data_IF_610743539382
#
_entry.id   IF_610743539382
#
_cell.length_a   1.000
_cell.length_b   1.000
_cell.length_c   1.000
_cell.angle_alpha   90.00
_cell.angle_beta   90.00
_cell.angle_gamma   90.00
#
_symmetry.space_group_name_H-M   'P 1'
#
loop_
_entity.id
_entity.type
_entity.pdbx_description
1 polymer ?
#
# COMPACT_ATOMS: atom_id res chain seq x y z
N UNK A 1 -35.93 21.75 -46.89
CA UNK A 1 -35.72 21.20 -45.55
C UNK A 1 -34.96 21.32 -44.98
N UNK A 2 -34.64 22.58 -44.14
CA UNK A 2 -33.44 23.69 -43.65
C UNK A 2 -33.05 22.67 -42.22
N UNK A 3 -31.75 22.80 -42.66
CA UNK A 3 -30.72 21.50 -41.64
C UNK A 3 -31.15 22.57 -40.70
N UNK A 4 -31.34 22.02 -39.48
CA UNK A 4 -32.37 22.53 -38.44
C UNK A 4 -30.32 22.47 -37.10
N UNK A 5 -29.94 23.90 -37.63
CA UNK A 5 -28.77 24.48 -36.66
C UNK A 5 -28.50 23.74 -35.12
N UNK A 6 -26.76 23.46 -35.28
CA UNK A 6 -26.70 22.91 -33.95
C UNK A 6 -27.10 23.92 -32.45
N UNK A 7 -27.92 24.35 -32.10
CA UNK A 7 -28.23 25.01 -31.17
C UNK A 7 -27.69 24.52 -30.05
N UNK A 8 -26.45 25.32 -29.33
CA UNK A 8 -25.72 24.82 -28.02
C UNK A 8 -26.77 25.32 -27.03
N UNK A 9 -26.68 23.75 -26.75
CA UNK A 9 -27.70 23.54 -25.42
C UNK A 9 -27.24 24.69 -24.31
N UNK A 10 -27.85 25.91 -23.92
CA UNK A 10 -27.47 27.26 -22.47
C UNK A 10 -28.03 26.25 -21.44
N UNK A 11 -26.84 26.34 -20.60
CA UNK A 11 -27.58 25.31 -19.48
C UNK A 11 -27.72 26.59 -18.21
N UNK A 12 -29.09 26.92 -17.84
CA UNK A 12 -29.41 27.71 -16.62
C UNK A 12 -28.34 28.07 -15.35
N UNK A 13 -28.22 26.87 -15.12
CA UNK A 13 -27.07 26.37 -13.79
C UNK A 13 -25.47 26.68 -13.80
N UNK A 14 -24.82 27.23 -12.96
CA UNK A 14 -23.86 26.96 -12.86
C UNK A 14 -22.83 25.86 -12.75
N UNK A 15 -24.34 25.33 -12.12
CA UNK A 15 -23.87 23.36 -12.17
C UNK A 15 -23.72 22.36 -13.16
N UNK A 16 -24.82 22.74 -13.69
CA UNK A 16 -24.83 21.96 -15.00
C UNK A 16 -24.45 22.36 -16.20
N UNK A 17 -23.73 23.74 -16.35
CA UNK A 17 -22.26 24.08 -17.02
C UNK A 17 -21.22 23.35 -17.06
N UNK A 18 -20.82 23.20 -15.44
CA UNK A 18 -19.62 22.47 -15.03
C UNK A 18 -19.66 21.13 -15.17
N UNK A 19 -21.00 20.31 -15.07
CA UNK A 19 -21.10 18.86 -15.46
C UNK A 19 -21.28 18.63 -16.70
N UNK A 20 -21.40 19.21 -17.37
CA UNK A 20 -21.52 19.47 -19.02
C UNK A 20 -20.13 19.44 -19.65
N UNK A 21 -19.42 20.63 -18.89
CA UNK A 21 -17.97 20.49 -19.62
C UNK A 21 -17.14 19.36 -19.07
N UNK A 22 -17.92 19.36 -17.52
CA UNK A 22 -16.50 18.14 -17.36
C UNK A 22 -16.87 16.81 -18.34
N UNK A 23 -18.05 16.88 -18.50
CA UNK A 23 -18.66 14.93 -19.46
C UNK A 23 -18.10 15.26 -20.79
N UNK A 24 -18.32 16.56 -21.84
CA UNK A 24 -17.55 16.44 -22.57
C UNK A 24 -15.96 17.05 -22.58
N UNK A 25 -15.15 17.65 -21.77
CA UNK A 25 -13.50 16.84 -21.71
C UNK A 25 -13.13 15.43 -21.04
N UNK A 26 -14.17 14.80 -20.40
CA UNK A 26 -13.94 13.42 -20.47
C UNK A 26 -13.71 12.69 -21.73
N UNK A 27 -15.01 13.16 -22.43
CA UNK A 27 -15.33 12.15 -23.51
C UNK A 27 -14.48 12.55 -24.48
N UNK A 28 -14.05 13.50 -25.02
CA UNK A 28 -12.72 14.06 -26.13
C UNK A 28 -11.82 13.59 -25.25
N UNK A 29 -11.44 13.43 -23.78
CA UNK A 29 -10.04 13.28 -23.60
C UNK A 29 -10.18 11.36 -23.93
N UNK A 30 -11.10 10.93 -23.89
CA UNK A 30 -11.11 9.68 -24.13
C UNK A 30 -10.92 9.06 -25.51
N UNK A 31 -11.73 9.67 -26.46
CA UNK A 31 -11.50 9.93 -28.04
C UNK A 31 -10.25 10.13 -28.64
N UNK A 32 -9.67 10.90 -27.87
CA UNK A 32 -8.55 11.40 -28.38
C UNK A 32 -7.13 9.99 -27.55
N UNK A 33 -7.61 9.72 -26.39
CA UNK A 33 -6.70 8.04 -26.17
C UNK A 33 -7.18 6.78 -27.06
N UNK A 34 -8.37 7.03 -27.75
CA UNK A 34 -8.74 5.73 -28.61
C UNK A 34 -7.76 5.86 -29.64
N UNK A 35 -7.83 7.42 -30.29
CA UNK A 35 -6.96 7.56 -31.55
C UNK A 35 -5.74 7.68 -31.20
N UNK A 36 -4.95 7.87 -30.60
CA UNK A 36 -3.51 7.70 -29.62
C UNK A 36 -3.20 5.76 -30.07
N UNK A 37 -4.11 5.08 -29.32
CA UNK A 37 -4.06 3.55 -29.11
C UNK A 37 -4.15 3.14 -30.75
N UNK A 38 -5.11 3.61 -31.98
CA UNK A 38 -5.18 3.40 -32.96
C UNK A 38 -3.71 3.49 -33.67
N UNK A 39 -3.50 4.76 -33.82
CA UNK A 39 -1.96 5.44 -33.94
C UNK A 39 -1.16 4.54 -33.60
N UNK A 40 -0.74 4.42 -32.36
CA UNK A 40 0.15 3.20 -31.71
C UNK A 40 0.19 1.93 -32.83
N UNK A 41 -1.22 1.69 -32.97
CA UNK A 41 -0.99 0.27 -33.28
C UNK A 41 -0.88 0.20 -35.09
N UNK A 42 -0.96 1.26 -35.75
CA UNK A 42 -0.68 1.67 -36.97
C UNK A 42 0.79 1.72 -36.62
N UNK A 43 1.14 2.93 -36.11
CA UNK A 43 3.00 2.51 -35.73
C UNK A 43 3.84 1.15 -35.81
N UNK A 44 2.90 0.12 -34.98
CA UNK A 44 3.72 -0.64 -34.67
C UNK A 44 3.36 -1.89 -36.14
N UNK A 45 2.68 -1.54 -36.49
CA UNK A 45 1.85 -2.32 -37.88
C UNK A 45 3.04 -2.07 -38.92
N UNK A 46 3.27 -0.96 -39.06
CA UNK A 46 3.97 -0.10 -40.28
C UNK A 46 5.39 -1.01 -39.76
N UNK A 47 5.61 -0.36 -38.29
CA UNK A 47 7.41 -1.53 -38.36
C UNK A 47 7.25 -2.56 -38.42
N UNK A 48 6.26 -3.47 -38.04
CA UNK A 48 6.07 -4.79 -38.19
C UNK A 48 6.43 -5.31 -39.75
N UNK A 49 5.85 -4.52 -41.14
CA UNK A 49 6.21 -4.81 -42.58
C UNK A 49 7.64 -4.49 -42.58
N UNK A 50 8.37 -3.49 -42.35
CA UNK A 50 9.59 -2.76 -42.46
C UNK A 50 10.69 -4.20 -42.17
N UNK A 51 10.02 -4.61 -40.68
CA UNK A 51 10.80 -5.44 -40.39
C UNK A 51 10.96 -7.09 -41.08
N UNK A 52 9.85 -7.19 -41.49
CA UNK A 52 8.98 -8.43 -42.60
C UNK A 52 9.96 -8.40 -43.68
N UNK A 53 9.88 -7.18 -44.11
CA UNK A 53 10.56 -6.99 -45.50
C UNK A 53 12.18 -7.28 -45.43
N UNK A 54 13.31 -6.82 -44.42
CA UNK A 54 14.15 -6.94 -44.01
C UNK A 54 14.81 -8.30 -43.65
N UNK A 55 13.56 -9.19 -43.54
CA UNK A 55 14.38 -10.65 -42.49
C UNK A 55 14.45 -10.23 -41.10
N UNK A 56 14.12 -8.91 -40.01
CA UNK A 56 14.89 -9.20 -38.97
C UNK A 56 13.72 -9.33 -37.64
N UNK A 57 14.22 -10.14 -36.59
CA UNK A 57 13.35 -10.29 -35.50
C UNK A 57 13.65 -9.14 -34.73
N UNK A 58 12.20 -8.23 -34.47
CA UNK A 58 12.43 -7.56 -33.62
C UNK A 58 11.85 -7.36 -32.24
N UNK A 59 13.12 -7.36 -31.14
CA UNK A 59 13.05 -7.55 -29.93
C UNK A 59 12.23 -6.53 -29.58
N UNK A 60 11.60 -4.92 -29.88
CA UNK A 60 10.78 -4.00 -29.52
C UNK A 60 9.24 -4.52 -29.92
N UNK A 61 9.25 -5.01 -30.89
CA UNK A 61 7.91 -6.01 -31.37
C UNK A 61 7.21 -6.73 -30.15
N UNK A 62 7.96 -7.28 -30.35
CA UNK A 62 7.84 -8.88 -29.23
C UNK A 62 7.61 -8.18 -28.19
N UNK A 63 8.36 -6.85 -26.86
CA UNK A 63 8.12 -6.39 -26.17
C UNK A 63 7.03 -5.90 -25.85
N UNK A 64 6.00 -4.81 -27.22
CA UNK A 64 4.93 -4.54 -27.31
C UNK A 64 3.90 -5.97 -27.46
N UNK A 65 4.29 -6.83 -27.90
CA UNK A 65 3.21 -7.99 -28.11
C UNK A 65 2.65 -8.30 -26.52
N UNK A 66 4.00 -8.49 -26.10
CA UNK A 66 3.85 -9.25 -24.72
C UNK A 66 3.37 -8.67 -23.60
N UNK A 67 3.54 -6.85 -23.39
CA UNK A 67 3.09 -5.68 -22.85
C UNK A 67 1.43 -5.71 -23.07
N UNK A 68 1.55 -5.53 -24.44
CA UNK A 68 -0.22 -5.74 -24.60
C UNK A 68 -1.51 -6.78 -24.49
N UNK A 69 -0.09 -7.81 -24.54
CA UNK A 69 -0.96 -9.22 -24.03
C UNK A 69 -0.94 -9.46 -22.29
N UNK A 70 -0.02 -9.06 -21.67
CA UNK A 70 -0.06 -9.07 -20.12
C UNK A 70 -1.41 -7.71 -19.53
N UNK A 71 -1.67 -7.16 -20.40
CA UNK A 71 -2.55 -5.89 -19.97
C UNK A 71 -3.91 -6.53 -20.32
N UNK A 72 -4.21 -6.50 -21.48
CA UNK A 72 -5.21 -7.28 -21.49
C UNK A 72 -5.71 -9.11 -20.75
N UNK A 73 -4.82 -9.62 -20.08
CA UNK A 73 -4.61 -10.59 -19.02
C UNK A 73 -5.01 -10.27 -17.74
N UNK A 74 -4.30 -8.92 -17.32
CA UNK A 74 -4.33 -8.20 -15.75
C UNK A 74 -6.15 -7.13 -15.97
N UNK A 75 -6.48 -6.90 -17.32
CA UNK A 75 -7.93 -6.89 -17.48
C UNK A 75 -8.72 -7.76 -17.28
N UNK A 76 -8.56 -8.63 -17.80
CA UNK A 76 -9.19 -10.47 -17.43
C UNK A 76 -9.28 -10.34 -16.34
N UNK A 77 -8.41 -10.13 -15.47
CA UNK A 77 -8.40 -11.17 -14.18
C UNK A 77 -9.06 -9.90 -12.98
N UNK A 78 -9.00 -8.45 -13.73
CA UNK A 78 -9.73 -7.23 -12.86
C UNK A 78 -11.31 -7.72 -13.15
N UNK A 79 -11.54 -7.74 -14.12
CA UNK A 79 -12.90 -8.02 -14.63
C UNK A 79 -13.67 -9.22 -13.72
N UNK A 80 -12.81 -10.00 -13.45
CA UNK A 80 -13.18 -11.43 -12.74
C UNK A 80 -13.27 -11.03 -11.13
N UNK A 81 -12.46 -10.50 -10.62
CA UNK A 81 -12.49 -9.89 -9.48
C UNK A 81 -13.75 -9.50 -9.20
N UNK A 82 -13.95 -8.23 -9.87
CA UNK A 82 -15.07 -7.54 -9.78
C UNK A 82 -16.77 -8.22 -9.41
N UNK A 83 -16.50 -9.57 -10.40
CA UNK A 83 -17.55 -9.92 -10.61
C UNK A 83 -17.79 -11.06 -9.24
N UNK A 84 -16.48 -11.27 -8.88
CA UNK A 84 -16.42 -12.46 -7.66
C UNK A 84 -16.85 -11.37 -6.53
N UNK A 85 -16.75 -10.49 -6.39
CA UNK A 85 -16.77 -9.07 -4.80
C UNK A 85 -18.17 -9.79 -5.10
N UNK A 86 -18.31 -10.08 -3.54
CA UNK A 86 -20.06 -10.28 -2.65
C UNK A 86 -20.46 -8.90 -2.31
N UNK A 87 -19.45 -7.87 -1.68
CA UNK A 87 -19.62 -6.74 -1.20
C UNK A 87 -20.36 -5.39 -2.02
N UNK A 88 -20.54 -5.79 -3.48
CA UNK A 88 -21.07 -4.89 -4.36
C UNK A 88 -22.59 -5.46 -4.83
N UNK A 89 -23.48 -4.45 -5.16
CA UNK A 89 -24.57 -4.96 -6.22
C UNK A 89 -24.14 -4.56 -7.26
N UNK A 90 -25.19 -5.53 -8.04
CA UNK A 90 -25.01 -5.62 -9.32
C UNK A 90 -24.76 -4.39 -10.49
N UNK A 91 -25.22 -3.39 -9.95
CA UNK A 91 -25.14 -2.55 -10.49
C UNK A 91 -24.21 -1.51 -10.31
N UNK A 92 -23.77 -1.65 -9.37
CA UNK A 92 -22.15 -1.29 -8.96
C UNK A 92 -20.87 -1.66 -9.62
N UNK A 93 -21.22 -3.07 -9.87
CA UNK A 93 -20.31 -4.33 -10.54
C UNK A 93 -20.26 -3.68 -11.99
N UNK A 94 -21.78 -3.81 -12.56
CA UNK A 94 -21.56 -3.09 -13.97
C UNK A 94 -20.77 -2.08 -14.26
N UNK A 95 -21.19 -0.60 -13.17
CA UNK A 95 -20.33 0.36 -13.34
C UNK A 95 -18.83 0.56 -13.42
N UNK A 96 -18.63 -0.09 -12.30
CA UNK A 96 -16.84 -0.22 -12.26
C UNK A 96 -16.75 -1.46 -13.57
N UNK A 97 -17.03 -2.08 -13.92
CA UNK A 97 -16.96 -2.59 -15.31
C UNK A 97 -16.77 -2.37 -16.53
N UNK A 98 -17.66 -1.32 -17.05
CA UNK A 98 -18.04 -0.17 -17.65
C UNK A 98 -16.56 0.58 -17.95
N UNK A 99 -16.35 1.23 -16.81
CA UNK A 99 -15.55 2.34 -16.15
C UNK A 99 -14.02 1.89 -16.71
N UNK A 100 -13.35 0.43 -16.07
CA UNK A 100 -12.48 -0.33 -16.62
C UNK A 100 -12.30 -0.31 -18.26
N UNK A 101 -13.54 -1.16 -18.68
CA UNK A 101 -12.89 -1.15 -19.94
C UNK A 101 -13.02 0.09 -20.64
N UNK A 102 -13.68 1.34 -20.60
CA UNK A 102 -13.86 2.51 -20.91
C UNK A 102 -12.38 2.82 -20.75
N UNK A 103 -11.61 2.98 -19.59
CA UNK A 103 -10.37 3.62 -19.12
C UNK A 103 -9.39 2.79 -20.34
N UNK A 104 -9.35 1.15 -20.39
CA UNK A 104 -8.64 0.39 -21.06
C UNK A 104 -8.38 0.47 -22.46
N UNK A 105 -9.41 0.81 -22.87
CA UNK A 105 -9.98 0.90 -24.60
C UNK A 105 -9.05 2.46 -25.28
N UNK A 106 -8.92 3.52 -23.86
CA UNK A 106 -7.85 4.69 -24.02
C UNK A 106 -6.43 4.95 -23.53
N UNK A 107 -5.84 3.47 -23.18
CA UNK A 107 -4.76 3.55 -22.80
C UNK A 107 -3.95 2.89 -23.74
N UNK A 108 -3.07 3.64 -24.53
CA UNK A 108 -1.48 3.14 -25.40
C UNK A 108 -0.27 2.05 -24.45
N UNK A 109 0.20 1.44 -24.92
CA UNK A 109 0.92 0.48 -24.84
C UNK A 109 2.11 1.10 -23.54
N UNK A 110 2.79 2.31 -24.50
CA UNK A 110 3.70 3.58 -24.15
C UNK A 110 2.88 4.13 -22.70
N UNK A 111 1.44 4.33 -22.65
CA UNK A 111 0.98 4.81 -21.40
C UNK A 111 1.27 3.91 -20.36
N UNK A 112 1.11 2.47 -20.44
CA UNK A 112 1.71 1.30 -19.34
C UNK A 112 2.91 1.53 -18.72
N UNK A 113 3.69 1.23 -20.11
CA UNK A 113 5.58 1.32 -20.20
C UNK A 113 5.83 2.64 -18.90
N UNK A 114 5.37 4.21 -19.29
CA UNK A 114 5.86 5.07 -18.32
C UNK A 114 4.69 5.38 -16.68
N UNK A 115 3.51 4.58 -17.30
CA UNK A 115 2.65 4.50 -15.65
C UNK A 115 3.92 3.68 -14.58
N UNK A 116 4.22 2.05 -15.32
CA UNK A 116 5.54 1.36 -14.53
C UNK A 116 6.88 1.99 -14.38
N UNK A 117 7.11 2.69 -14.97
CA UNK A 117 8.49 3.59 -15.40
C UNK A 117 8.30 4.92 -14.14
N UNK A 118 7.72 5.38 -13.63
CA UNK A 118 7.18 6.50 -12.27
C UNK A 118 7.78 5.56 -11.36
N UNK A 119 9.23 5.40 -10.95
CA UNK A 119 9.61 4.72 -9.75
C UNK A 119 9.69 5.97 -8.88
N UNK A 120 9.97 7.14 -9.54
CA UNK A 120 10.59 8.37 -8.57
C UNK A 120 8.72 9.40 -8.35
N UNK A 121 7.85 8.64 -7.99
CA UNK A 121 6.63 9.79 -7.36
C UNK A 121 6.80 11.28 -6.43
N UNK A 122 6.58 11.75 -6.02
CA UNK A 122 6.77 12.69 -4.65
C UNK A 122 6.36 11.69 -3.43
N UNK A 123 5.45 10.81 -3.62
CA UNK A 123 4.72 10.07 -2.80
C UNK A 123 5.99 8.44 -2.02
N UNK A 124 6.64 8.25 -3.04
CA UNK A 124 7.47 7.53 -3.04
C UNK A 124 8.70 7.75 -2.16
N UNK A 125 9.11 9.15 -2.32
CA UNK A 125 9.82 10.16 -1.55
C UNK A 125 9.83 9.70 -0.13
N UNK A 126 7.92 9.79 0.54
CA UNK A 126 7.59 10.12 1.36
C UNK A 126 7.10 8.45 2.07
N UNK A 127 7.17 7.29 1.52
CA UNK A 127 7.18 6.14 2.04
C UNK A 127 8.30 5.46 2.25
N UNK A 128 9.60 6.02 2.10
CA UNK A 128 11.03 5.76 2.51
C UNK A 128 10.88 6.63 3.83
N UNK A 129 10.57 7.81 3.69
CA UNK A 129 10.69 8.33 5.66
C UNK A 129 10.13 7.93 6.07
N UNK A 130 8.55 7.33 5.89
CA UNK A 130 7.86 6.90 6.79
C UNK A 130 7.76 5.53 7.18
N UNK A 131 9.05 4.36 6.42
CA UNK A 131 9.94 3.41 7.01
C UNK A 131 10.38 3.26 7.92
N UNK A 132 11.61 4.74 7.66
CA UNK A 132 12.51 4.79 8.60
C UNK A 132 11.78 5.48 10.00
N UNK A 133 10.79 6.59 10.02
CA UNK A 133 9.99 6.55 11.22
C UNK A 133 9.66 5.29 12.00
N UNK A 134 9.07 4.51 11.26
CA UNK A 134 8.20 2.80 12.15
C UNK A 134 9.99 2.56 12.71
N UNK A 135 10.74 2.30 11.74
CA UNK A 135 11.67 1.73 12.25
C UNK A 135 12.66 2.45 13.67
N UNK A 136 12.97 3.77 13.30
CA UNK A 136 13.44 4.47 14.86
C UNK A 136 11.67 4.28 15.67
N UNK A 137 11.03 4.09 15.71
CA UNK A 137 9.59 3.85 16.92
C UNK A 137 9.92 2.93 17.06
N UNK A 138 10.52 1.59 16.50
CA UNK A 138 10.75 0.67 17.09
C UNK A 138 11.60 0.45 18.09
N UNK A 139 12.54 0.93 17.12
CA UNK A 139 13.68 0.74 17.62
C UNK A 139 13.66 1.34 19.50
N UNK A 140 13.00 2.68 19.65
CA UNK A 140 12.78 3.34 20.58
C UNK A 140 11.95 2.62 21.57
N UNK A 141 11.16 2.08 21.15
CA UNK A 141 10.34 0.97 21.89
C UNK A 141 11.20 -0.08 22.80
N UNK A 142 12.11 -1.02 21.62
CA UNK A 142 12.74 -1.90 22.31
C UNK A 142 13.73 -1.42 23.27
N UNK A 143 14.41 -0.28 23.29
CA UNK A 143 15.08 0.51 24.34
C UNK A 143 14.68 0.60 25.52
N UNK A 144 13.56 1.12 25.21
CA UNK A 144 12.69 1.52 26.64
C UNK A 144 12.09 -0.12 27.54
N UNK A 145 11.86 -1.06 26.52
CA UNK A 145 11.64 -2.48 27.16
C UNK A 145 12.78 -3.06 27.95
N UNK A 146 14.14 -2.97 27.10
CA UNK A 146 15.17 -2.96 27.49
C UNK A 146 15.79 -2.65 29.07
N UNK A 147 15.62 -1.98 28.86
CA UNK A 147 15.68 -0.19 30.09
C UNK A 147 14.77 -0.57 31.19
N UNK A 148 13.82 -1.07 30.66
CA UNK A 148 12.68 -1.77 32.21
C UNK A 148 12.95 -2.47 32.35
N UNK A 149 13.65 -3.87 32.01
CA UNK A 149 13.84 -5.20 32.08
C UNK A 149 14.67 -5.29 33.05
N UNK A 150 15.98 -4.64 33.02
CA UNK A 150 17.23 -4.49 33.77
C UNK A 150 17.00 -3.49 34.92
N UNK A 151 16.08 -2.65 34.85
CA UNK A 151 15.73 -2.16 35.96
C UNK A 151 14.80 -2.88 37.41
N UNK A 152 14.21 -3.78 36.43
CA UNK A 152 13.56 -4.60 37.22
C UNK A 152 14.63 -5.79 38.28
N UNK A 153 15.58 -5.97 37.34
CA UNK A 153 16.21 -6.98 37.72
C UNK A 153 17.62 -6.57 38.22
N UNK A 154 17.94 -5.57 38.86
CA UNK A 154 18.22 -4.44 39.63
C UNK A 154 17.58 -4.04 40.59
N UNK A 155 16.48 -3.78 40.73
CA UNK A 155 15.55 -4.01 41.89
C UNK A 155 15.45 -5.24 43.13
N UNK A 156 14.90 -6.22 42.06
CA UNK A 156 15.22 -7.76 42.49
C UNK A 156 16.42 -8.09 43.31
N UNK A 157 18.10 -7.77 42.71
CA UNK A 157 18.60 -8.47 43.35
C UNK A 157 19.25 -7.44 44.36
N UNK A 158 18.48 -6.13 44.25
CA UNK A 158 18.55 -5.05 46.13
C UNK A 158 17.99 -6.15 46.85
N UNK A 159 16.55 -6.54 46.49
CA UNK A 159 15.76 -6.97 47.43
C UNK A 159 16.40 -8.58 48.20
N UNK A 160 16.63 -9.31 47.26
CA UNK A 160 17.88 -10.63 47.46
C UNK A 160 18.70 -9.89 48.53
N UNK A 161 19.22 -9.36 47.79
CA UNK A 161 20.42 -8.65 48.80
C UNK A 161 20.44 -8.39 50.16
N UNK A 162 19.34 -7.56 50.16
CA UNK A 162 18.81 -7.28 51.64
C UNK A 162 18.52 -7.90 52.37
N UNK A 163 17.66 -8.94 52.01
CA UNK A 163 17.30 -9.66 52.73
C UNK A 163 17.98 -10.89 53.26
N UNK A 164 19.08 -10.95 52.75
CA UNK A 164 20.10 -12.00 52.74
C UNK A 164 20.71 -11.17 54.16
N UNK A 165 20.68 -10.06 54.19
CA UNK A 165 21.86 -8.87 54.79
C UNK A 165 21.09 -9.09 56.30
N UNK A 166 19.86 -8.84 56.11
CA UNK A 166 18.64 -8.76 57.19
C UNK A 166 18.46 -10.10 57.95
N UNK A 167 18.12 -11.29 57.51
CA UNK A 167 18.96 -12.29 57.77
C UNK A 167 19.98 -12.32 58.55
N UNK A 168 21.33 -11.94 57.95
CA UNK A 168 22.36 -12.71 58.56
C UNK A 168 23.06 -11.20 59.85
N UNK A 169 22.03 -9.97 59.72
CA UNK A 169 22.71 -9.30 61.00
C UNK A 169 20.90 -8.55 62.21
N UNK A 170 20.23 -9.64 61.48
CA UNK A 170 18.87 -9.45 62.21
C UNK A 170 18.40 -7.93 62.56
N UNK A 171 18.60 -6.82 61.59
CA UNK A 171 18.35 -6.02 61.98
C UNK A 171 16.78 -5.84 61.27
N UNK A 172 15.82 -5.21 62.21
CA UNK A 172 14.64 -5.29 61.69
C UNK A 172 13.82 -6.64 61.99
N UNK A 173 14.52 -7.72 62.55
CA UNK A 173 13.49 -8.28 63.28
C UNK A 173 13.26 -8.13 64.64
N UNK A 174 11.97 -8.24 65.46
CA UNK A 174 11.41 -8.28 66.92
C UNK A 174 12.31 -8.78 67.57
N UNK A 175 12.83 -7.68 68.64
CA UNK A 175 14.14 -8.29 69.79
C UNK A 175 13.58 -9.50 70.43
N UNK A 176 12.28 -9.92 70.42
CA UNK A 176 11.79 -11.36 71.07
C UNK A 176 11.98 -12.49 70.01
N UNK A 177 12.84 -12.32 68.42
CA UNK A 177 13.17 -13.16 67.72
C UNK A 177 14.22 -13.89 68.29
N UNK A 178 15.02 -13.31 68.68
CA UNK A 178 16.48 -14.34 68.83
C UNK A 178 16.72 -14.32 70.09
N UNK A 179 15.33 -13.93 71.02
CA UNK A 179 15.51 -14.81 72.78
C UNK A 179 14.49 -15.80 72.61
N UNK A 180 13.65 -15.92 71.57
CA UNK A 180 12.48 -17.11 70.80
C UNK A 180 13.46 -18.14 70.47
N UNK A 181 14.56 -18.00 69.25
CA UNK A 181 15.32 -19.09 68.78
C UNK A 181 16.57 -19.63 69.86
N UNK A 182 17.38 -18.28 70.60
CA UNK A 182 17.81 -19.14 71.89
C UNK A 182 17.26 -19.99 73.03
N UNK A 183 15.80 -19.88 73.25
CA UNK A 183 15.49 -21.13 73.83
C UNK A 183 14.75 -22.08 72.92
N UNK A 184 14.54 -21.65 72.27
CA UNK A 184 14.12 -23.33 71.09
C UNK A 184 15.61 -23.95 70.96
N UNK A 185 16.54 -23.36 70.78
CA UNK A 185 18.01 -23.92 70.56
C UNK A 185 18.56 -24.85 71.94
N UNK A 186 18.19 -24.49 72.85
CA UNK A 186 18.51 -25.03 74.45
C UNK A 186 17.48 -25.76 74.59
N UNK A 187 15.83 -26.31 74.06
CA UNK A 187 14.95 -27.33 74.03
C UNK A 187 15.66 -28.45 73.40
N UNK A 188 15.74 -28.17 71.90
CA UNK A 188 16.48 -28.88 70.86
C UNK A 188 18.09 -29.45 71.13
N UNK A 189 19.04 -29.28 72.54
CA UNK A 189 20.22 -29.50 72.94
C UNK A 189 19.89 -30.51 74.09
N UNK A 190 19.09 -30.23 74.61
CA UNK A 190 18.97 -31.67 76.32
C UNK A 190 18.37 -32.88 75.05
#
# INVERSE_FOLDING_TARGET
MSEGGNRRKVYGFKAERQAFFSKNVRQTFLEEGRKKKDEERARMEAYRKVCKEEGIVSKRLEDYDRTRQAASEELGSILQQVDYDQSLTNNEKKKRKYNLKRKFSATTVTDLIEKRQKHYNAVSGMESVQRKQQEERAERQEARLKHDREKKMRVQARKSRNALFAKRTKKGQPVMSSRVESLLQKIQKQ
#
